data_IF_361709979693
#
_entry.id   IF_361709979693
#
_cell.length_a   1.000
_cell.length_b   1.000
_cell.length_c   1.000
_cell.angle_alpha   90.00
_cell.angle_beta   90.00
_cell.angle_gamma   90.00
#
_symmetry.space_group_name_H-M   'P 1'
#
loop_
_entity.id
_entity.type
_entity.pdbx_description
1 polymer ?
#
# COMPACT_ATOMS: atom_id res chain seq x y z
N UNK A 1 16.00 50.50 -12.00
CA UNK A 1 14.67 49.27 -11.66
C UNK A 1 15.81 48.26 -10.06
N UNK A 2 14.66 48.30 -9.04
CA UNK A 2 15.26 48.51 -7.77
C UNK A 2 15.00 46.72 -7.53
N UNK A 3 16.52 46.55 -6.91
CA UNK A 3 16.78 45.01 -7.21
C UNK A 3 15.56 44.00 -6.54
N UNK A 4 14.37 44.16 -5.90
CA UNK A 4 13.20 43.33 -5.53
C UNK A 4 12.64 42.91 -7.14
N UNK A 5 12.47 44.12 -7.96
CA UNK A 5 11.54 43.87 -8.93
C UNK A 5 12.57 43.10 -10.19
N UNK A 6 13.82 43.13 -9.95
CA UNK A 6 14.38 42.10 -10.80
C UNK A 6 14.29 40.71 -10.38
N UNK A 7 13.89 40.72 -9.03
CA UNK A 7 14.20 39.00 -8.58
C UNK A 7 12.72 38.49 -8.81
N UNK A 8 11.60 39.32 -9.19
CA UNK A 8 10.09 38.32 -8.81
C UNK A 8 10.23 37.36 -10.08
N UNK A 9 10.95 37.41 -11.40
CA UNK A 9 10.97 36.11 -12.55
C UNK A 9 11.58 35.30 -12.05
N UNK A 10 12.46 35.04 -10.89
CA UNK A 10 13.10 33.78 -9.98
C UNK A 10 12.02 33.49 -9.07
N UNK A 11 11.54 34.49 -7.64
CA UNK A 11 10.66 33.80 -7.14
C UNK A 11 9.41 33.16 -8.09
N UNK A 12 9.00 33.44 -8.90
CA UNK A 12 7.89 32.57 -9.88
C UNK A 12 8.49 31.50 -10.51
N UNK A 13 9.35 31.35 -11.02
CA UNK A 13 10.14 30.37 -11.45
C UNK A 13 10.13 28.96 -10.54
N UNK A 14 10.61 29.65 -9.30
CA UNK A 14 10.72 28.68 -8.00
C UNK A 14 9.88 28.14 -7.66
N UNK A 15 9.06 29.23 -7.32
CA UNK A 15 7.51 28.35 -6.91
C UNK A 15 6.79 27.48 -7.96
N UNK A 16 6.80 27.56 -9.12
CA UNK A 16 6.37 26.80 -9.82
C UNK A 16 7.23 25.78 -10.37
N UNK A 17 8.83 25.57 -10.14
CA UNK A 17 9.33 24.25 -10.05
C UNK A 17 9.07 23.38 -9.13
N UNK A 18 9.05 24.29 -7.65
CA UNK A 18 8.49 23.83 -6.36
C UNK A 18 7.12 22.84 -6.23
N UNK A 19 6.06 23.47 -6.99
CA UNK A 19 4.98 22.97 -7.21
C UNK A 19 5.11 21.46 -8.72
N UNK A 20 5.62 21.42 -9.36
CA UNK A 20 6.68 20.69 -10.26
C UNK A 20 6.96 19.44 -9.52
N UNK A 21 7.57 19.80 -8.70
CA UNK A 21 8.70 18.67 -8.07
C UNK A 21 7.84 18.09 -6.96
N UNK A 22 6.84 19.01 -6.34
CA UNK A 22 6.24 18.10 -5.55
C UNK A 22 5.03 17.45 -6.30
N UNK A 23 4.63 17.67 -7.09
CA UNK A 23 3.59 16.81 -8.16
C UNK A 23 4.48 15.35 -8.78
N UNK A 24 5.73 15.77 -8.83
CA UNK A 24 6.53 14.55 -9.45
C UNK A 24 6.81 13.64 -7.91
N UNK A 25 6.73 14.09 -7.02
CA UNK A 25 7.16 13.44 -5.61
C UNK A 25 5.77 12.74 -5.34
N UNK A 26 4.40 13.01 -5.23
CA UNK A 26 3.44 12.58 -5.12
C UNK A 26 3.26 11.66 -6.19
N UNK A 27 3.25 11.97 -7.32
CA UNK A 27 3.06 10.87 -8.51
C UNK A 27 3.98 9.77 -8.39
N UNK A 28 5.15 9.33 -7.45
CA UNK A 28 6.09 8.74 -6.95
C UNK A 28 5.74 7.87 -5.98
N UNK A 29 5.16 8.98 -5.08
CA UNK A 29 4.38 7.96 -3.85
C UNK A 29 3.33 7.40 -4.23
N UNK A 30 2.30 7.48 -5.00
CA UNK A 30 1.27 6.76 -5.56
C UNK A 30 2.25 5.64 -6.22
N UNK A 31 3.09 5.95 -6.94
CA UNK A 31 3.66 4.83 -8.32
C UNK A 31 4.17 3.56 -7.12
N UNK A 32 4.81 4.09 -6.20
CA UNK A 32 5.45 3.43 -5.25
C UNK A 32 4.77 2.41 -4.71
N UNK A 33 3.25 3.13 -4.04
CA UNK A 33 2.30 2.29 -2.91
C UNK A 33 1.13 1.98 -3.74
N UNK A 34 0.16 2.60 -4.54
CA UNK A 34 -0.96 1.91 -5.18
C UNK A 34 -0.74 1.08 -6.21
N UNK A 35 -0.14 2.17 -7.27
CA UNK A 35 0.39 0.76 -8.48
C UNK A 35 1.33 -0.27 -8.38
N UNK A 36 2.11 -0.81 -6.98
CA UNK A 36 3.00 -1.54 -6.51
C UNK A 36 2.19 -2.68 -5.95
N UNK A 37 1.96 -4.13 -6.46
CA UNK A 37 1.85 -5.53 -5.94
C UNK A 37 2.06 -5.74 -4.63
N UNK A 38 3.87 -5.23 -4.70
CA UNK A 38 4.57 -5.94 -3.31
C UNK A 38 3.93 -4.85 -2.03
N UNK A 39 3.33 -4.21 -2.70
CA UNK A 39 3.41 -2.90 -1.55
C UNK A 39 1.83 -3.52 -0.78
N UNK A 40 0.72 -3.89 -1.50
CA UNK A 40 -0.11 -4.21 -1.17
C UNK A 40 -0.08 -5.89 -0.44
N UNK A 41 0.64 -6.60 -0.95
CA UNK A 41 0.87 -7.57 -0.34
C UNK A 41 2.16 -7.80 1.19
N UNK A 42 2.49 -7.09 1.31
CA UNK A 42 3.26 -6.44 2.21
C UNK A 42 2.70 -5.78 3.22
N UNK A 43 1.52 -5.06 3.35
CA UNK A 43 0.60 -4.28 3.95
C UNK A 43 -0.42 -5.10 4.66
N UNK A 44 -0.57 -6.81 4.14
CA UNK A 44 -1.61 -7.78 4.32
C UNK A 44 -0.74 -8.73 5.69
N UNK A 45 0.76 -8.42 5.49
CA UNK A 45 1.61 -9.52 5.88
C UNK A 45 1.79 -8.40 7.34
N UNK A 46 1.82 -7.24 7.12
CA UNK A 46 2.26 -6.57 8.36
C UNK A 46 1.20 -6.13 9.08
N UNK A 47 -0.38 -6.12 8.45
CA UNK A 47 -1.80 -5.94 9.28
C UNK A 47 -1.63 -7.23 9.92
N UNK A 48 -1.56 -8.42 9.75
CA UNK A 48 -1.50 -10.02 10.46
C UNK A 48 -2.94 -10.28 9.68
N UNK A 49 -3.42 -9.79 8.67
CA UNK A 49 -4.57 -10.03 7.75
C UNK A 49 -4.82 -11.79 7.59
N UNK A 50 -3.47 -12.08 6.92
CA UNK A 50 -3.66 -13.44 7.08
C UNK A 50 -3.68 -14.39 8.45
N UNK A 51 -3.45 -14.31 9.18
CA UNK A 51 -3.51 -14.69 10.95
C UNK A 51 -5.18 -15.06 10.80
N UNK A 52 -5.70 -13.65 11.03
CA UNK A 52 -6.79 -13.08 11.01
C UNK A 52 -8.23 -13.74 10.05
N UNK A 53 -7.91 -13.85 8.97
CA UNK A 53 -8.42 -14.35 7.95
C UNK A 53 -8.39 -15.95 7.76
N UNK A 54 -6.97 -16.81 8.36
CA UNK A 54 -6.89 -18.36 8.89
C UNK A 54 -8.18 -18.15 9.99
N UNK A 55 -8.31 -17.53 11.06
CA UNK A 55 -9.35 -17.77 12.33
C UNK A 55 -10.28 -17.70 11.76
N UNK A 56 -11.08 -16.45 11.46
CA UNK A 56 -12.60 -16.24 10.96
C UNK A 56 -12.82 -17.68 10.22
N UNK A 57 -12.20 -17.99 9.11
CA UNK A 57 -12.77 -19.13 8.59
C UNK A 57 -12.47 -20.37 9.64
N UNK A 58 -11.33 -20.81 10.43
CA UNK A 58 -11.25 -21.77 10.67
C UNK A 58 -12.61 -21.82 12.03
N UNK A 59 -13.01 -20.87 12.71
CA UNK A 59 -14.27 -20.91 13.50
C UNK A 59 -15.55 -21.16 12.53
N UNK A 60 -15.45 -20.52 11.37
CA UNK A 60 -16.88 -20.38 10.37
C UNK A 60 -17.10 -22.22 10.56
N UNK A 61 -16.02 -22.70 9.87
CA UNK A 61 -15.76 -24.29 9.61
C UNK A 61 -16.16 -24.86 10.96
N UNK A 62 -15.89 -24.64 12.00
CA UNK A 62 -16.17 -25.20 13.34
C UNK A 62 -17.26 -24.99 13.64
N UNK A 63 -18.21 -23.68 13.56
CA UNK A 63 -19.52 -23.48 13.80
C UNK A 63 -20.40 -24.23 12.81
N UNK A 64 -20.02 -24.60 11.46
CA UNK A 64 -20.57 -25.66 10.40
C UNK A 64 -20.70 -26.66 11.24
N UNK A 65 -19.30 -27.97 12.09
CA UNK A 65 -19.13 -28.89 12.53
C UNK A 65 -19.80 -28.96 13.67
N UNK A 66 -20.35 -27.91 14.38
CA UNK A 66 -21.26 -27.89 15.85
C UNK A 66 -22.60 -28.74 15.37
N UNK A 67 -22.85 -28.11 14.50
CA UNK A 67 -24.55 -28.40 14.34
C UNK A 67 -24.13 -29.94 13.59
N UNK A 68 -23.19 -30.31 13.54
CA UNK A 68 -23.27 -32.04 13.17
C UNK A 68 -22.38 -32.89 14.46
N UNK A 69 -22.32 -32.09 15.54
CA UNK A 69 -22.05 -32.58 16.95
C UNK A 69 -20.53 -32.89 16.47
N UNK A 70 -19.43 -32.39 15.53
CA UNK A 70 -18.38 -32.61 15.43
C UNK A 70 -17.44 -31.86 16.65
N UNK A 71 -16.73 -32.14 17.22
CA UNK A 71 -16.05 -31.05 18.28
C UNK A 71 -14.91 -29.98 17.80
N UNK A 72 -14.89 -28.66 17.67
CA UNK A 72 -14.07 -27.99 17.24
C UNK A 72 -12.48 -28.04 16.87
N UNK A 73 -12.23 -29.05 17.96
CA UNK A 73 -10.57 -29.30 17.90
C UNK A 73 -10.56 -30.66 16.56
N UNK A 74 -11.16 -31.05 16.36
CA UNK A 74 -11.02 -31.63 14.91
C UNK A 74 -11.14 -30.99 14.07
N UNK A 75 -11.58 -29.80 13.70
CA UNK A 75 -11.40 -29.13 12.51
C UNK A 75 -10.42 -27.64 12.85
N UNK A 76 -9.99 -27.95 13.73
CA UNK A 76 -8.77 -26.72 13.62
C UNK A 76 -8.09 -26.48 13.20
N UNK A 77 -7.43 -27.64 12.39
CA UNK A 77 -6.10 -27.52 11.66
C UNK A 77 -6.38 -27.66 10.24
N UNK A 78 -7.58 -27.97 9.83
CA UNK A 78 -8.48 -27.80 8.37
C UNK A 78 -7.93 -27.25 6.99
N UNK A 79 -7.04 -25.69 7.51
CA UNK A 79 -6.78 -24.51 6.97
C UNK A 79 -5.72 -24.22 7.16
N UNK A 80 -4.57 -24.45 6.76
CA UNK A 80 -3.72 -23.82 6.87
C UNK A 80 -3.10 -22.32 6.70
N UNK A 81 -2.51 -21.86 7.40
CA UNK A 81 -1.73 -20.71 7.16
C UNK A 81 -1.47 -20.21 5.69
N UNK A 82 -0.16 -21.33 5.03
CA UNK A 82 0.15 -21.27 3.85
C UNK A 82 -1.33 -21.02 2.62
N UNK A 83 -2.09 -22.12 2.81
CA UNK A 83 -3.59 -21.91 2.15
C UNK A 83 -3.92 -20.96 2.09
N UNK A 84 -4.01 -20.29 2.94
CA UNK A 84 -4.98 -18.37 2.98
C UNK A 84 -3.68 -17.82 1.94
N UNK A 85 -2.23 -17.80 2.62
CA UNK A 85 -1.62 -17.00 2.22
C UNK A 85 -1.17 -16.87 0.36
N UNK A 86 -0.95 -18.05 -0.04
CA UNK A 86 -1.43 -18.64 -1.57
C UNK A 86 -2.88 -17.97 -2.04
N UNK A 87 -4.25 -17.95 -1.72
CA UNK A 87 -4.90 -17.64 -2.16
C UNK A 87 -5.27 -15.99 -2.21
N UNK A 88 -5.06 -15.28 -1.26
CA UNK A 88 -5.05 -14.21 -0.63
C UNK A 88 -3.80 -13.42 -1.66
N UNK A 89 -2.96 -13.84 -1.93
CA UNK A 89 -1.61 -13.26 -2.43
C UNK A 89 -1.77 -13.25 -4.08
N UNK A 90 -2.42 -14.28 -4.66
CA UNK A 90 -3.40 -14.61 -6.15
C UNK A 90 -4.62 -13.56 -5.85
N UNK A 91 -5.27 -13.40 -5.34
CA UNK A 91 -6.37 -12.42 -5.37
C UNK A 91 -5.82 -11.31 -5.20
N UNK A 92 -4.71 -10.30 -4.49
CA UNK A 92 -4.30 -9.34 -5.07
C UNK A 92 -3.42 -9.64 -6.30
N UNK A 93 -2.83 -10.44 -6.94
CA UNK A 93 -2.50 -10.45 -8.08
C UNK A 93 -2.92 -10.10 -9.60
N UNK A 94 -4.37 -11.27 -8.91
CA UNK A 94 -5.22 -10.81 -9.93
C UNK A 94 -5.98 -9.11 -9.98
N UNK A 95 -5.43 -8.55 -9.18
CA UNK A 95 -6.17 -7.24 -9.58
C UNK A 95 -4.77 -6.30 -9.92
N UNK A 96 -3.77 -6.58 -9.94
CA UNK A 96 -2.78 -6.18 -10.91
C UNK A 96 -2.70 -6.17 -11.97
N UNK A 97 -2.85 -7.51 -12.13
CA UNK A 97 -2.20 -8.14 -13.68
C UNK A 97 -3.34 -8.74 -14.18
N UNK A 98 -4.77 -8.03 -13.76
CA UNK A 98 -6.31 -8.05 -15.05
C UNK A 98 -6.44 -9.37 -14.83
N UNK A 99 -6.14 -10.52 -14.11
CA UNK A 99 -5.77 -12.20 -14.14
C UNK A 99 -7.42 -12.34 -13.45
N UNK A 100 -8.36 -13.05 -13.47
CA UNK A 100 -9.02 -13.61 -12.42
C UNK A 100 -8.68 -14.44 -12.02
N UNK A 101 -9.59 -14.34 -10.65
CA UNK A 101 -9.06 -14.93 -9.25
C UNK A 101 -9.62 -16.24 -9.19
N UNK A 102 -8.89 -16.98 -9.39
CA UNK A 102 -9.02 -18.73 -9.04
C UNK A 102 -9.09 -19.29 -7.66
N UNK A 103 -9.99 -19.76 -6.94
CA UNK A 103 -9.69 -20.19 -5.66
C UNK A 103 -8.64 -21.60 -5.68
N UNK A 104 -7.55 -21.74 -4.87
CA UNK A 104 -6.71 -22.94 -4.70
C UNK A 104 -7.32 -23.85 -3.46
N UNK A 105 -7.04 -25.09 -3.39
CA UNK A 105 -6.68 -26.01 -2.46
C UNK A 105 -8.36 -25.78 -1.85
N UNK A 106 -9.15 -26.00 -2.56
CA UNK A 106 -10.71 -26.40 -2.01
C UNK A 106 -11.00 -27.89 -1.85
N UNK A 107 -10.20 -28.71 -3.05
CA UNK A 107 -10.59 -30.03 -2.74
C UNK A 107 -9.43 -30.82 -1.01
N UNK A 108 -8.57 -29.81 -1.14
CA UNK A 108 -7.49 -30.01 0.11
C UNK A 108 -8.27 -29.80 1.29
N UNK A 109 -9.40 -28.59 1.21
CA UNK A 109 -9.83 -28.34 2.74
C UNK A 109 -10.86 -29.49 2.52
N UNK A 110 -12.24 -29.81 1.56
CA UNK A 110 -12.37 -31.05 2.07
C UNK A 110 -11.82 -32.22 2.49
N UNK A 111 -10.75 -32.92 1.71
CA UNK A 111 -9.94 -34.08 1.82
C UNK A 111 -9.79 -33.55 3.62
N UNK A 112 -9.39 -32.81 3.98
CA UNK A 112 -9.04 -32.44 5.42
C UNK A 112 -9.79 -32.73 6.54
N UNK A 113 -10.90 -32.10 6.16
CA UNK A 113 -12.38 -32.19 6.83
C UNK A 113 -13.03 -33.85 6.75
N UNK A 114 -12.55 -34.34 6.12
CA UNK A 114 -13.32 -36.03 5.86
C UNK A 114 -12.41 -36.48 6.75
N UNK A 115 -10.94 -36.21 6.18
CA UNK A 115 -10.03 -37.19 6.76
C UNK A 115 -9.69 -36.50 8.69
N UNK A 116 -10.05 -35.57 9.01
CA UNK A 116 -10.03 -35.07 10.03
C UNK A 116 -11.26 -36.42 10.82
N UNK A 117 -12.60 -36.04 10.50
CA UNK A 117 -13.85 -36.41 10.84
C UNK A 117 -13.80 -37.61 11.25
N UNK A 118 -13.02 -38.54 9.90
CA UNK A 118 -12.65 -40.28 9.87
C UNK A 118 -12.00 -40.48 11.18
N UNK A 119 -11.30 -39.71 11.32
CA UNK A 119 -10.14 -40.39 12.30
C UNK A 119 -10.79 -40.20 14.03
N UNK A 120 -11.21 -38.85 13.61
CA UNK A 120 -11.98 -38.79 15.20
C UNK A 120 -13.08 -39.89 15.18
N UNK A 121 -14.22 -40.26 14.82
CA UNK A 121 -15.19 -41.23 14.70
C UNK A 121 -14.21 -42.98 14.95
N UNK A 122 -13.03 -42.93 14.33
CA UNK A 122 -12.24 -44.45 14.74
C UNK A 122 -11.86 -43.96 15.99
N UNK A 123 -11.41 -43.41 16.57
CA UNK A 123 -10.68 -42.89 17.86
C UNK A 123 -11.96 -43.37 19.20
N UNK A 124 -13.09 -42.78 18.47
CA UNK A 124 -14.00 -42.75 19.27
C UNK A 124 -15.02 -43.93 18.92
N UNK A 125 -14.75 -44.51 18.34
CA UNK A 125 -15.90 -45.83 18.01
C UNK A 125 -17.21 -45.07 17.66
N UNK A 126 -16.94 -44.60 16.92
CA UNK A 126 -18.44 -43.86 16.21
C UNK A 126 -18.58 -44.54 15.01
N UNK A 127 -19.57 -44.96 14.30
CA UNK A 127 -20.22 -45.73 13.07
C UNK A 127 -20.87 -44.52 12.27
N UNK A 128 -19.68 -44.49 10.95
CA UNK A 128 -20.47 -43.75 10.42
C UNK A 128 -21.18 -44.13 9.03
N UNK A 129 -22.50 -43.72 9.09
CA UNK A 129 -23.78 -44.13 7.86
C UNK A 129 -23.64 -43.83 7.11
N UNK A 130 -24.46 -44.36 6.26
CA UNK A 130 -24.56 -43.66 4.63
C UNK A 130 -25.79 -42.05 5.08
N UNK A 131 -26.36 -41.71 5.77
CA UNK A 131 -26.58 -40.44 5.86
C UNK A 131 -25.53 -39.55 6.68
N UNK A 132 -24.74 -39.80 7.39
CA UNK A 132 -23.48 -39.23 8.37
C UNK A 132 -22.49 -38.81 7.47
N UNK A 133 -22.08 -39.70 6.51
CA UNK A 133 -21.08 -39.68 5.36
C UNK A 133 -21.60 -38.76 4.29
N UNK A 134 -23.23 -38.45 4.07
CA UNK A 134 -23.80 -37.23 3.23
C UNK A 134 -23.66 -35.98 3.90
N UNK A 135 -23.81 -36.25 5.21
CA UNK A 135 -24.14 -34.78 5.90
C UNK A 135 -22.55 -33.99 5.54
N UNK A 136 -21.63 -34.98 6.42
CA UNK A 136 -19.93 -34.84 6.33
C UNK A 136 -19.47 -34.06 5.02
N UNK A 137 -19.73 -34.99 3.72
CA UNK A 137 -19.74 -34.18 2.67
C UNK A 137 -20.29 -32.85 1.81
N UNK A 138 -21.64 -32.50 2.50
CA UNK A 138 -22.57 -31.16 2.71
C UNK A 138 -21.49 -30.34 3.35
N UNK A 139 -21.24 -30.69 4.21
CA UNK A 139 -20.32 -29.68 5.40
C UNK A 139 -19.07 -29.69 4.78
N UNK A 140 -18.28 -30.35 4.31
CA UNK A 140 -17.21 -29.99 3.65
C UNK A 140 -17.28 -29.39 2.22
N UNK A 141 -18.29 -29.23 1.43
CA UNK A 141 -18.79 -28.42 0.30
C UNK A 141 -19.31 -26.75 0.60
N UNK A 142 -19.81 -27.31 1.99
CA UNK A 142 -20.23 -25.92 2.41
C UNK A 142 -18.65 -25.13 3.17
N UNK A 143 -18.08 -25.46 3.35
CA UNK A 143 -16.87 -25.36 4.42
C UNK A 143 -15.64 -24.59 3.30
N UNK A 144 -15.93 -25.29 1.85
CA UNK A 144 -15.21 -25.14 0.88
C UNK A 144 -15.46 -24.12 0.30
N UNK A 145 -16.83 -23.56 -0.30
CA UNK A 145 -17.67 -22.70 -0.34
C UNK A 145 -17.53 -21.55 0.34
N UNK A 146 -17.29 -21.32 1.78
CA UNK A 146 -17.30 -20.26 2.49
C UNK A 146 -16.20 -19.89 2.65
N UNK A 147 -15.08 -20.80 2.06
CA UNK A 147 -13.27 -20.22 2.25
C UNK A 147 -13.15 -19.41 1.33
N UNK A 148 -13.79 -19.25 0.04
CA UNK A 148 -13.46 -18.15 -1.06
C UNK A 148 -14.14 -16.92 -0.44
N UNK A 149 -15.13 -16.83 0.01
CA UNK A 149 -16.16 -15.41 0.53
C UNK A 149 -15.49 -14.88 1.66
N UNK A 150 -14.33 -15.28 2.66
CA UNK A 150 -13.51 -14.85 3.04
C UNK A 150 -11.95 -14.08 2.79
N UNK A 151 -11.78 -14.88 1.28
CA UNK A 151 -10.63 -14.31 0.71
C UNK A 151 -10.48 -13.25 -0.20
N UNK A 152 -11.92 -13.12 -0.83
CA UNK A 152 -12.26 -12.06 -1.70
C UNK A 152 -13.13 -11.16 -0.91
N UNK A 153 -12.27 -9.62 -0.88
CA UNK A 153 -12.57 -8.46 -0.07
C UNK A 153 -13.58 -7.81 -1.18
N UNK A 154 -14.66 -7.20 -0.35
CA UNK A 154 -16.22 -6.78 -1.37
C UNK A 154 -15.80 -5.59 -2.21
N UNK A 155 -15.53 -5.59 -3.48
CA UNK A 155 -15.28 -4.34 -4.14
C UNK A 155 -13.21 -4.42 -4.50
N UNK A 156 -12.98 -4.66 -3.75
CA UNK A 156 -11.49 -4.53 -3.97
C UNK A 156 -11.19 -4.66 -5.09
N UNK A 157 -11.12 -5.96 -5.83
CA UNK A 157 -10.81 -6.62 -7.01
C UNK A 157 -11.53 -5.17 -7.98
N UNK A 158 -12.92 -4.94 -8.00
CA UNK A 158 -13.17 -4.14 -9.02
C UNK A 158 -12.19 -2.60 -9.05
N UNK A 159 -12.43 -2.65 -7.56
CA UNK A 159 -11.84 -0.78 -7.20
C UNK A 159 -10.39 -0.80 -7.75
N UNK A 160 -9.45 -2.31 -7.52
CA UNK A 160 -8.36 -2.05 -7.62
C UNK A 160 -7.80 -1.93 -9.41
N UNK A 161 -9.16 -2.58 -10.15
CA UNK A 161 -9.06 -3.09 -11.67
C UNK A 161 -9.16 -1.67 -12.35
N UNK A 162 -10.31 -0.90 -11.51
CA UNK A 162 -10.04 0.32 -12.04
C UNK A 162 -9.26 1.40 -11.55
N UNK A 163 -8.61 1.03 -10.85
CA UNK A 163 -7.33 2.15 -10.36
C UNK A 163 -6.38 1.59 -11.34
N UNK A 164 -5.65 0.32 -11.51
CA UNK A 164 -4.53 -0.67 -12.17
C UNK A 164 -4.91 0.39 -14.10
N UNK A 165 -6.30 0.62 -14.32
CA UNK A 165 -6.65 1.07 -15.95
C UNK A 165 -5.74 1.90 -15.95
N UNK A 166 -5.18 3.16 -14.97
CA UNK A 166 -4.89 4.44 -15.26
C UNK A 166 -3.50 4.31 -14.69
N UNK A 167 -2.87 3.06 -14.66
CA UNK A 167 -1.38 2.81 -14.54
C UNK A 167 -0.71 3.61 -15.99
N UNK A 168 -1.28 3.08 -17.46
CA UNK A 168 -0.95 3.78 -18.56
C UNK A 168 -0.69 5.22 -18.77
N UNK A 169 -1.52 5.91 -18.39
CA UNK A 169 -1.52 7.51 -17.87
C UNK A 169 -1.16 7.99 -16.97
N UNK A 170 -0.58 7.23 -15.65
CA UNK A 170 0.03 7.83 -14.83
C UNK A 170 1.33 7.73 -15.11
N UNK A 171 1.66 7.20 -15.89
CA UNK A 171 3.44 6.76 -16.52
C UNK A 171 3.70 8.43 -17.66
N UNK A 172 2.40 8.48 -18.44
CA UNK A 172 2.58 9.46 -19.33
C UNK A 172 2.56 10.88 -18.44
N UNK A 173 1.74 11.26 -17.60
CA UNK A 173 1.93 12.20 -16.37
C UNK A 173 2.88 12.58 -15.81
N UNK A 174 3.74 11.60 -15.15
CA UNK A 174 5.11 11.40 -14.70
C UNK A 174 6.19 11.99 -15.59
N UNK A 175 6.19 11.29 -16.70
CA UNK A 175 6.81 12.04 -17.80
C UNK A 175 6.80 13.40 -18.43
N UNK A 176 5.47 14.13 -18.19
CA UNK A 176 5.34 15.29 -18.64
C UNK A 176 5.90 16.16 -17.72
N UNK A 177 5.15 15.89 -16.33
CA UNK A 177 5.40 16.47 -15.07
C UNK A 177 7.20 16.67 -14.81
N UNK A 178 7.84 15.53 -15.18
CA UNK A 178 9.26 15.88 -14.70
C UNK A 178 10.00 16.23 -15.66
N UNK A 179 9.41 16.00 -16.87
CA UNK A 179 10.14 17.41 -17.73
C UNK A 179 9.97 18.56 -18.11
N UNK A 180 8.74 18.51 -17.93
CA UNK A 180 8.06 20.00 -17.61
C UNK A 180 8.99 21.11 -16.06
N UNK A 181 9.46 20.09 -15.38
CA UNK A 181 10.06 20.48 -13.56
C UNK A 181 11.48 20.93 -14.47
N UNK A 182 12.40 19.55 -15.34
CA UNK A 182 12.99 20.02 -16.13
C UNK A 182 13.46 21.17 -16.14
N UNK A 183 12.20 21.79 -17.10
CA UNK A 183 12.46 22.72 -18.40
C UNK A 183 12.56 24.29 -17.41
N UNK A 184 11.46 24.08 -16.38
CA UNK A 184 11.56 25.29 -15.53
C UNK A 184 12.82 25.37 -14.66
N UNK A 185 13.66 24.44 -14.26
CA UNK A 185 14.24 24.27 -13.19
C UNK A 185 15.74 25.06 -13.86
N UNK A 186 15.85 24.42 -15.29
CA UNK A 186 16.92 24.58 -16.26
C UNK A 186 16.85 26.57 -17.12
N UNK A 187 15.74 26.62 -17.06
CA UNK A 187 15.54 28.01 -17.01
C UNK A 187 15.23 28.78 -15.70
N UNK A 188 15.25 28.50 -14.58
CA UNK A 188 16.04 29.20 -13.06
C UNK A 188 17.15 29.27 -13.53
N UNK A 189 17.84 28.43 -13.93
CA UNK A 189 19.40 27.94 -13.41
C UNK A 189 20.08 28.56 -14.27
N UNK A 190 19.73 29.09 -15.50
CA UNK A 190 20.34 30.02 -16.62
C UNK A 190 19.93 31.24 -16.18
N UNK A 191 18.93 31.89 -15.92
CA UNK A 191 18.74 33.30 -15.19
C UNK A 191 19.73 33.56 -14.12
N UNK A 192 20.33 32.70 -13.52
CA UNK A 192 21.15 33.53 -12.23
C UNK A 192 22.65 33.06 -12.93
N UNK A 193 23.48 34.40 -12.81
CA UNK A 193 25.06 34.32 -12.99
C UNK A 193 25.82 33.72 -12.58
N UNK A 194 25.47 33.83 -10.86
CA UNK A 194 26.72 33.18 -9.99
C UNK A 194 26.54 32.03 -9.15
N UNK A 195 27.27 30.98 -9.24
CA UNK A 195 27.01 29.53 -8.60
C UNK A 195 26.83 29.56 -7.83
N UNK A 196 26.98 30.24 -6.36
CA UNK A 196 26.39 29.86 -4.91
C UNK A 196 24.74 30.37 -5.10
N UNK A 197 24.44 31.40 -5.60
CA UNK A 197 23.27 31.54 -6.07
C UNK A 197 22.37 30.74 -7.02
N UNK A 198 22.92 29.70 -7.81
CA UNK A 198 22.11 29.02 -8.60
C UNK A 198 21.59 27.76 -7.39
N UNK A 199 22.54 27.45 -6.76
CA UNK A 199 22.51 26.52 -5.68
C UNK A 199 21.28 27.05 -4.32
N UNK A 200 21.74 28.21 -4.47
CA UNK A 200 20.42 28.98 -3.37
C UNK A 200 19.56 28.37 -3.20
N UNK A 201 18.89 29.04 -4.66
CA UNK A 201 17.30 29.13 -5.62
C UNK A 201 17.10 27.25 -5.87
N UNK A 202 17.64 26.81 -6.02
CA UNK A 202 17.66 24.97 -6.09
C UNK A 202 17.33 24.77 -4.66
N UNK A 203 17.65 25.38 -3.84
CA UNK A 203 17.21 24.88 -2.45
C UNK A 203 16.02 25.51 -2.26
N UNK A 204 15.65 26.92 -2.33
CA UNK A 204 14.18 27.46 -2.13
C UNK A 204 13.43 26.79 -2.97
N UNK A 205 13.86 25.71 -3.99
CA UNK A 205 12.57 25.16 -4.89
C UNK A 205 12.28 23.80 -4.28
N UNK A 206 13.55 23.23 -3.89
CA UNK A 206 13.24 21.58 -3.19
C UNK A 206 12.49 22.13 -1.67
N UNK A 207 13.04 22.92 -1.04
CA UNK A 207 12.46 23.01 0.30
C UNK A 207 11.20 23.46 0.36
N UNK A 208 10.48 24.19 -0.66
CA UNK A 208 8.99 24.43 -1.01
C UNK A 208 8.07 23.03 -1.67
N UNK A 209 8.96 22.24 -2.32
CA UNK A 209 8.17 21.25 -2.80
C UNK A 209 8.00 20.10 -1.52
N UNK A 210 9.14 19.65 -0.72
CA UNK A 210 8.68 19.04 0.59
C UNK A 210 8.43 19.72 1.41
N UNK A 211 8.25 20.88 1.93
CA UNK A 211 6.98 21.31 3.00
C UNK A 211 5.48 20.59 2.37
N UNK A 212 5.47 21.14 0.75
CA UNK A 212 4.12 20.80 0.18
C UNK A 212 3.96 19.03 0.53
N UNK A 213 4.22 18.53 0.47
CA UNK A 213 4.20 17.17 0.30
C UNK A 213 4.45 16.81 1.42
N UNK A 214 4.76 17.47 2.77
CA UNK A 214 4.69 16.66 4.19
C UNK A 214 3.46 17.26 5.22
N UNK A 215 3.30 18.37 4.33
CA UNK A 215 2.20 19.12 5.16
C UNK A 215 0.65 18.53 5.33
N UNK A 216 -0.06 18.59 4.64
CA UNK A 216 -1.17 17.74 4.63
C UNK A 216 -1.17 16.25 5.52
N UNK A 217 -0.56 15.26 4.43
CA UNK A 217 0.16 13.67 5.35
C UNK A 217 0.25 13.70 6.58
N UNK A 218 1.29 14.39 6.88
CA UNK A 218 1.07 14.70 8.69
C UNK A 218 0.19 15.59 9.26
N UNK A 219 -0.65 16.10 8.67
CA UNK A 219 -2.14 16.54 8.98
C UNK A 219 -2.96 15.18 9.17
N UNK A 220 -3.31 14.27 8.42
CA UNK A 220 -4.05 13.21 8.09
C UNK A 220 -3.46 12.46 9.04
N UNK A 221 -2.50 12.32 9.69
CA UNK A 221 -1.89 10.88 10.67
C UNK A 221 -1.72 11.51 11.37
N UNK A 222 -1.95 13.01 12.04
CA UNK A 222 -1.91 13.19 13.27
C UNK A 222 -3.36 13.64 13.72
N UNK A 223 -4.36 13.41 13.13
CA UNK A 223 -5.47 13.94 13.22
C UNK A 223 -6.58 12.62 14.06
N UNK A 224 -6.30 11.20 13.49
CA UNK A 224 -6.16 9.86 14.03
C UNK A 224 -7.84 9.81 13.20
N UNK A 225 -8.00 10.10 11.68
CA UNK A 225 -8.71 10.18 10.93
C UNK A 225 -8.88 8.68 10.21
N UNK A 226 -7.62 8.19 9.79
CA UNK A 226 -7.71 6.93 9.10
C UNK A 226 -8.04 6.18 10.47
N UNK A 227 -7.28 5.75 11.93
CA UNK A 227 -8.43 4.80 12.92
C UNK A 227 -9.95 4.94 13.01
N UNK A 228 -10.17 6.06 12.75
CA UNK A 228 -11.79 5.95 12.78
C UNK A 228 -12.57 5.40 11.63
N UNK A 229 -11.91 4.59 10.98
CA UNK A 229 -12.34 4.16 9.95
C UNK A 229 -13.66 3.26 10.32
N UNK A 230 -14.51 3.16 10.11
CA UNK A 230 -16.01 2.23 10.35
C UNK A 230 -15.93 0.91 9.46
N UNK A 231 -15.07 0.12 9.95
CA UNK A 231 -15.02 -1.41 8.82
C UNK A 231 -15.35 -2.39 10.58
N UNK A 232 -15.70 -3.19 10.12
CA UNK A 232 -16.31 -4.32 11.44
C UNK A 232 -15.81 -5.35 11.00
N UNK A 233 -15.06 -6.27 10.20
CA UNK A 233 -14.16 -6.95 9.99
C UNK A 233 -12.72 -6.47 10.82
N UNK A 234 -12.30 -6.98 11.53
CA UNK A 234 -11.02 -6.85 12.14
C UNK A 234 -9.94 -7.16 11.52
N UNK A 235 -9.74 -8.12 10.45
CA UNK A 235 -8.61 -8.03 9.28
C UNK A 235 -8.83 -7.18 8.42
N UNK A 236 -9.49 -7.02 8.02
CA UNK A 236 -10.18 -5.85 7.17
C UNK A 236 -9.72 -4.15 7.49
N UNK A 237 -9.68 -3.97 9.03
CA UNK A 237 -9.82 -2.78 9.57
C UNK A 237 -8.26 -2.52 9.73
N UNK A 238 -7.40 -4.09 10.39
CA UNK A 238 -6.05 -3.81 10.58
C UNK A 238 -5.03 -3.62 9.18
N UNK A 239 -5.60 -4.24 7.87
CA UNK A 239 -5.08 -4.16 6.64
C UNK A 239 -5.51 -3.09 6.02
N UNK A 240 -6.81 -2.27 6.07
CA UNK A 240 -6.82 -1.34 5.52
C UNK A 240 -6.12 0.12 6.58
N UNK A 241 -6.11 0.40 7.42
CA UNK A 241 -5.38 1.25 7.87
C UNK A 241 -4.45 1.03 8.06
N UNK A 242 -3.84 -0.07 7.74
CA UNK A 242 -1.96 0.14 7.36
C UNK A 242 -1.48 0.44 6.52
N UNK A 243 -2.72 -0.62 5.02
CA UNK A 243 -2.12 0.28 4.12
C UNK A 243 -2.44 1.41 3.87
N UNK A 244 -3.41 2.48 4.52
CA UNK A 244 -3.58 3.95 4.68
C UNK A 244 -2.59 4.74 4.96
N UNK A 245 -2.08 4.18 6.30
CA UNK A 245 -1.30 5.00 7.18
C UNK A 245 0.21 4.67 6.10
N UNK A 246 0.43 3.73 5.98
CA UNK A 246 1.46 3.66 5.13
C UNK A 246 2.06 4.14 3.51
N UNK A 247 0.89 4.37 3.21
CA UNK A 247 0.56 5.06 1.94
C UNK A 247 0.78 6.46 2.24
N UNK A 248 0.35 7.03 3.12
CA UNK A 248 0.14 8.23 3.59
C UNK A 248 1.63 9.08 4.13
N UNK A 249 1.99 8.12 5.37
CA UNK A 249 3.71 8.15 5.42
C UNK A 249 4.43 8.04 4.09
N UNK A 250 4.63 8.10 3.14
CA UNK A 250 5.07 7.75 2.13
C UNK A 250 5.86 9.08 1.54
N UNK A 251 4.45 9.90 1.23
CA UNK A 251 4.92 11.13 1.50
C UNK A 251 5.90 11.75 2.39
N UNK A 252 5.26 11.36 3.74
CA UNK A 252 6.07 12.02 5.21
C UNK A 252 7.45 12.02 4.67
N UNK A 253 7.92 10.71 4.47
CA UNK A 253 9.43 10.30 4.19
C UNK A 253 10.02 10.86 2.58
N UNK A 254 9.39 10.87 1.76
CA UNK A 254 9.49 11.74 0.09
C UNK A 254 9.65 13.04 0.29
N UNK A 255 9.27 13.69 1.38
CA UNK A 255 8.90 15.06 1.72
C UNK A 255 10.11 15.50 2.41
N UNK A 256 10.24 14.41 3.55
CA UNK A 256 11.48 14.89 4.95
C UNK A 256 12.94 14.71 3.85
N UNK A 257 12.56 13.48 3.31
CA UNK A 257 14.37 13.64 1.79
C UNK A 257 14.57 14.40 0.97
N UNK A 258 13.19 15.43 0.70
CA UNK A 258 13.27 16.33 -0.10
C UNK A 258 13.61 17.73 0.46
N UNK A 259 13.16 18.08 1.56
CA UNK A 259 13.93 19.13 2.21
C UNK A 259 15.05 18.78 3.09
N UNK A 260 16.11 17.36 3.14
CA UNK A 260 17.56 17.17 3.44
C UNK A 260 17.90 17.67 1.95
N UNK A 261 17.92 17.10 1.22
CA UNK A 261 18.56 17.90 0.33
C UNK A 261 18.34 19.03 0.19
N UNK A 262 17.18 19.87 0.39
CA UNK A 262 17.28 21.11 0.30
C UNK A 262 18.45 21.57 1.35
N UNK A 263 18.25 21.36 2.76
CA UNK A 263 19.30 21.96 3.61
C UNK A 263 21.01 21.60 3.22
N UNK A 264 20.71 20.55 2.78
CA UNK A 264 22.61 20.35 1.84
C UNK A 264 22.99 21.31 1.28
N UNK A 265 22.44 21.46 0.10
CA UNK A 265 22.07 22.90 -0.78
C UNK A 265 22.59 24.22 -0.23
N UNK A 266 21.56 24.67 1.15
CA UNK A 266 21.85 25.74 1.42
C UNK A 266 23.20 25.67 2.11
N UNK A 267 23.66 24.50 2.52
CA UNK A 267 25.13 25.05 3.47
C UNK A 267 26.26 24.74 2.22
N UNK A 268 25.77 23.69 1.22
CA UNK A 268 26.43 24.19 0.07
C UNK A 268 26.92 25.46 -0.44
N UNK A 269 25.32 26.14 -0.74
CA UNK A 269 25.77 27.30 -1.09
C UNK A 269 26.36 28.57 -0.51
N UNK A 270 26.11 28.32 0.86
CA UNK A 270 26.87 29.09 2.16
C UNK A 270 28.28 29.11 1.86
N UNK A 271 29.40 27.95 1.90
CA UNK A 271 30.46 27.73 1.70
C UNK A 271 30.59 28.03 0.46
N UNK A 272 30.08 28.09 -1.35
CA UNK A 272 30.57 28.46 -2.16
C UNK A 272 30.90 30.43 -1.76
N UNK A 273 29.73 30.54 -1.43
CA UNK A 273 29.81 32.20 -1.05
C UNK A 273 30.93 32.90 -0.27
N UNK A 274 31.91 32.00 0.52
CA UNK A 274 32.46 32.18 1.81
C UNK A 274 33.75 32.04 1.16
N UNK A 275 33.85 30.96 0.58
CA UNK A 275 35.54 30.62 -0.48
C UNK A 275 35.31 31.52 -1.54
N UNK A 276 34.41 32.13 -2.00
CA UNK A 276 34.56 33.45 -3.23
C UNK A 276 35.22 34.95 -2.05
N UNK A 277 34.76 35.22 -1.37
CA UNK A 277 35.02 36.30 -0.32
C UNK A 277 36.53 36.47 0.15
N UNK A 278 37.03 35.05 0.29
CA UNK A 278 38.33 34.64 0.98
C UNK A 278 39.71 34.99 -0.66
N UNK A 279 38.74 34.57 -1.93
CA UNK A 279 39.72 34.52 -2.41
C UNK A 279 40.20 36.16 -3.22
N UNK A 280 39.23 37.03 -2.72
CA UNK A 280 39.02 38.94 -3.32
C UNK A 280 40.13 39.29 -2.70
N UNK A 281 40.90 38.86 -1.93
CA UNK A 281 41.58 39.85 -1.17
C UNK A 281 43.31 38.54 -1.49
#
# INVERSE_FOLDING_TARGET
MNQMTRNIPRWILAFIGSLLLFAAGALLCVRLTLFNQNFMIQQMHQAKYIETIRKDVTESIQDVGRGSNIPPEVLSDVVTEELVTINVENYIRGIYQNIPFQLQGEDQIKENILKNVDQYAQEKNISIDESTEKNLTNLAETAAKNFSAYIEIPYLMSYGQKVMAFESSLNVIMFVVGAAFLLIFAGLQLMIKMTHQRVRWSSITFFGAGLMLETLPTIIYFSGGIQRLGITSEGLYRFVTSYVTSFDLSFVFVGLAVIGVAIILVIISERMRDKRLFTIH
#
